data_IF_899422738296
#
_entry.id   IF_899422738296
#
_cell.length_a   1.000
_cell.length_b   1.000
_cell.length_c   1.000
_cell.angle_alpha   90.00
_cell.angle_beta   90.00
_cell.angle_gamma   90.00
#
_symmetry.space_group_name_H-M   'P 1'
#
loop_
_entity.id
_entity.type
_entity.pdbx_description
1 polymer ?
#
# COMPACT_ATOMS: atom_id res chain seq x y z
N UNK A 1 -10.07 16.74 0.48
CA UNK A 1 -11.21 17.25 0.44
C UNK A 1 -11.94 17.93 -0.87
N UNK A 2 -11.18 19.06 -1.03
CA UNK A 2 -11.32 19.40 -2.54
C UNK A 2 -11.94 18.18 -3.41
N UNK A 3 -11.14 17.79 -4.48
CA UNK A 3 -11.23 16.95 -5.12
C UNK A 3 -12.97 15.89 -5.05
N UNK A 4 -13.25 15.78 -3.42
CA UNK A 4 -14.35 15.00 -3.09
C UNK A 4 -15.58 16.38 -3.20
N UNK A 5 -15.39 17.38 -2.65
CA UNK A 5 -16.32 18.57 -3.03
C UNK A 5 -16.41 18.90 -4.88
N UNK A 6 -15.82 18.08 -5.68
CA UNK A 6 -15.73 18.75 -7.18
C UNK A 6 -16.33 17.24 -7.61
N UNK A 7 -17.16 16.11 -7.14
CA UNK A 7 -18.06 15.35 -7.28
C UNK A 7 -17.07 13.91 -8.20
N UNK A 8 -15.99 13.87 -7.77
CA UNK A 8 -15.46 12.36 -8.31
C UNK A 8 -16.07 11.23 -7.75
N UNK A 9 -15.22 10.71 -8.49
CA UNK A 9 -16.34 8.73 -8.17
C UNK A 9 -15.53 8.05 -7.86
N UNK A 10 -13.80 8.26 -7.64
CA UNK A 10 -12.88 7.63 -7.17
C UNK A 10 -11.63 8.71 -7.29
N UNK A 11 -10.38 9.30 -5.99
CA UNK A 11 -9.18 9.11 -6.28
C UNK A 11 -8.06 7.82 -6.25
N UNK A 12 -7.26 8.43 -7.31
CA UNK A 12 -5.63 8.25 -7.58
C UNK A 12 -4.62 8.51 -6.85
N UNK A 13 -3.58 7.74 -6.31
CA UNK A 13 -2.26 8.92 -5.80
C UNK A 13 -1.48 8.01 -5.61
N UNK A 14 -0.20 8.69 -5.39
CA UNK A 14 1.10 8.00 -4.27
C UNK A 14 0.81 9.17 -3.38
N UNK A 15 1.31 8.21 -2.22
CA UNK A 15 1.18 8.68 -0.90
C UNK A 15 2.25 8.09 -0.26
N UNK A 16 2.70 8.58 1.06
CA UNK A 16 3.54 7.88 1.86
C UNK A 16 2.49 7.18 2.86
N UNK A 17 3.32 6.16 3.37
CA UNK A 17 3.52 4.97 4.52
C UNK A 17 2.16 6.41 5.62
N UNK A 18 2.55 7.21 5.97
CA UNK A 18 1.99 8.51 7.03
C UNK A 18 0.28 8.92 6.53
N UNK A 19 0.81 9.09 5.45
CA UNK A 19 -0.66 9.88 4.53
C UNK A 19 -1.84 8.46 4.14
N UNK A 20 -1.37 7.28 3.78
CA UNK A 20 -2.26 6.12 3.88
C UNK A 20 -2.99 5.91 4.65
N UNK A 21 -3.06 5.82 6.11
CA UNK A 21 -3.92 5.67 6.70
C UNK A 21 -5.24 7.28 6.76
N UNK A 22 -5.08 8.22 6.57
CA UNK A 22 -5.96 9.08 6.49
C UNK A 22 -6.54 9.05 5.42
N UNK A 23 -5.89 8.41 4.01
CA UNK A 23 -6.55 8.95 2.62
C UNK A 23 -7.43 7.06 2.62
N UNK A 24 -7.11 6.23 3.61
CA UNK A 24 -7.92 5.20 3.86
C UNK A 24 -9.33 5.57 4.58
N UNK A 25 -8.81 5.56 6.00
CA UNK A 25 -9.79 6.50 6.94
C UNK A 25 -10.95 7.43 5.39
N UNK A 26 -10.43 8.22 5.01
CA UNK A 26 -11.54 8.98 4.08
C UNK A 26 -12.87 7.85 3.54
N UNK A 27 -11.69 7.36 2.34
CA UNK A 27 -12.24 6.12 1.45
C UNK A 27 -13.33 5.24 2.34
N UNK A 28 -12.95 4.89 3.69
CA UNK A 28 -14.06 3.91 4.52
C UNK A 28 -15.05 4.99 4.22
N UNK A 29 -14.80 5.83 4.63
CA UNK A 29 -16.24 6.77 5.88
C UNK A 29 -16.59 6.82 4.65
N UNK A 30 -16.68 7.44 3.65
CA UNK A 30 -16.95 8.04 2.65
C UNK A 30 -17.39 7.27 1.54
N UNK A 31 -17.32 6.10 1.51
CA UNK A 31 -17.45 4.65 0.72
C UNK A 31 -16.78 5.35 -0.70
N UNK A 32 -15.57 5.74 -0.78
CA UNK A 32 -15.22 6.66 -1.85
C UNK A 32 -13.78 5.43 -2.27
N UNK A 33 -13.99 5.00 -3.78
CA UNK A 33 -12.93 3.85 -3.65
C UNK A 33 -11.23 5.13 -4.20
N UNK A 34 -10.45 4.26 -3.42
CA UNK A 34 -9.15 4.86 -3.11
C UNK A 34 -8.07 4.24 -4.04
N UNK A 35 -7.41 4.05 -5.17
CA UNK A 35 -6.41 3.26 -6.40
C UNK A 35 -5.40 4.36 -5.95
N UNK A 36 -4.64 3.32 -4.86
CA UNK A 36 -3.06 3.31 -4.74
C UNK A 36 -1.74 2.63 -5.50
N UNK A 37 -0.59 3.71 -5.91
CA UNK A 37 0.36 2.32 -6.32
C UNK A 37 1.43 2.07 -5.34
N UNK A 38 0.88 2.76 -4.24
CA UNK A 38 1.75 2.48 -3.26
C UNK A 38 1.48 1.42 -2.65
N UNK A 39 2.14 0.15 -1.73
CA UNK A 39 2.03 -1.06 -1.22
C UNK A 39 1.53 -0.26 0.02
N UNK A 40 0.50 -1.54 -0.15
CA UNK A 40 -0.64 -0.76 1.02
C UNK A 40 -0.29 -2.08 2.50
N UNK A 41 1.40 -1.51 2.93
CA UNK A 41 1.47 -2.37 4.53
C UNK A 41 0.83 -2.97 5.05
N UNK A 42 1.48 -4.42 5.27
CA UNK A 42 0.95 -5.64 5.97
C UNK A 42 0.35 -6.30 4.70
N UNK A 43 1.32 -7.69 5.04
CA UNK A 43 0.95 -9.31 4.36
C UNK A 43 -0.22 -9.63 5.10
N UNK A 44 -0.83 -9.45 6.03
CA UNK A 44 -1.56 -9.73 7.10
C UNK A 44 -2.62 -8.98 7.21
N UNK A 45 -2.83 -7.37 6.88
CA UNK A 45 -4.06 -6.64 7.49
C UNK A 45 -5.59 -6.94 6.40
N UNK A 46 -6.27 -6.86 7.52
CA UNK A 46 -7.43 -7.32 7.05
C UNK A 46 -8.55 -6.18 5.76
N UNK A 47 -8.86 -7.24 5.08
CA UNK A 47 -10.06 -6.88 4.24
C UNK A 47 -9.95 -4.87 4.06
N UNK A 48 -9.41 -3.93 3.57
CA UNK A 48 -9.32 -2.57 3.21
C UNK A 48 -10.51 -2.68 2.37
N UNK A 49 -11.78 -2.20 2.97
CA UNK A 49 -13.24 -1.80 1.90
C UNK A 49 -12.79 -0.37 1.29
N UNK A 50 -13.33 -0.37 0.41
CA UNK A 50 -12.80 0.99 -0.96
C UNK A 50 -11.26 1.04 -1.32
N UNK A 51 -10.72 0.38 -0.64
CA UNK A 51 -8.82 0.66 -1.14
C UNK A 51 -8.24 -0.29 -2.06
N UNK A 52 -8.01 0.00 -3.25
CA UNK A 52 -7.26 -0.62 -3.80
C UNK A 52 -5.63 -0.49 -3.90
N UNK A 53 -4.69 -1.33 -3.42
CA UNK A 53 -3.05 -1.05 -3.79
C UNK A 53 -2.66 -1.62 -5.33
N UNK A 54 -2.35 -1.39 -6.27
CA UNK A 54 -1.64 -1.63 -7.53
C UNK A 54 -0.64 -2.67 -7.41
N UNK A 55 -0.34 -1.84 -6.40
CA UNK A 55 1.68 -2.62 -6.41
C UNK A 55 1.34 -3.93 -5.81
N UNK A 56 2.11 -5.07 -6.31
CA UNK A 56 2.18 -6.49 -6.05
C UNK A 56 2.88 -6.19 -4.75
N UNK A 57 2.91 -7.40 -3.65
CA UNK A 57 3.84 -7.61 -2.43
C UNK A 57 4.90 -8.10 -3.10
N UNK A 58 5.70 -7.76 -3.17
CA UNK A 58 7.20 -8.40 -3.62
C UNK A 58 7.81 -8.99 -2.26
N UNK A 59 7.50 -9.45 -0.96
CA UNK A 59 7.80 -10.35 -0.15
C UNK A 59 8.07 -11.72 -0.60
N UNK A 60 7.05 -12.39 -0.77
CA UNK A 60 7.26 -13.61 -1.43
C UNK A 60 8.49 -13.94 -2.79
N UNK A 61 8.59 -12.75 -3.82
CA UNK A 61 9.49 -12.41 -5.04
C UNK A 61 10.78 -12.64 -4.10
N UNK A 62 10.88 -12.16 -2.93
CA UNK A 62 12.36 -11.84 -2.26
C UNK A 62 13.11 -13.01 -1.39
N UNK A 63 11.65 -13.39 -0.71
CA UNK A 63 12.10 -14.61 -0.16
C UNK A 63 12.46 -16.13 -1.11
N UNK A 64 11.96 -15.96 -2.33
CA UNK A 64 12.70 -16.76 -3.21
C UNK A 64 13.71 -17.08 -3.94
N UNK A 65 13.80 -15.49 -4.22
CA UNK A 65 15.45 -15.51 -4.56
C UNK A 65 16.43 -15.29 -3.30
N UNK A 66 15.95 -14.98 -1.95
CA UNK A 66 16.92 -15.74 -0.95
C UNK A 66 16.95 -17.38 -0.70
N UNK A 67 16.27 -17.85 -1.36
CA UNK A 67 16.40 -19.15 -1.30
C UNK A 67 16.86 -19.86 -1.91
N UNK A 68 17.07 -19.67 -3.71
CA UNK A 68 17.06 -19.74 -4.82
C UNK A 68 18.86 -19.64 -4.72
N UNK A 69 19.05 -18.60 -4.23
CA UNK A 69 20.80 -18.25 -4.04
C UNK A 69 21.63 -19.15 -2.65
N UNK A 70 20.68 -19.76 -2.27
CA UNK A 70 21.23 -19.92 -0.50
C UNK A 70 21.68 -19.29 -0.15
N UNK A 71 21.37 -17.77 0.48
CA UNK A 71 22.10 -17.09 1.48
C UNK A 71 22.19 -17.96 2.41
N UNK A 72 23.27 -17.86 2.89
CA UNK A 72 23.48 -18.27 4.79
C UNK A 72 23.59 -17.16 5.78
N UNK A 73 24.13 -15.62 4.69
CA UNK A 73 23.89 -14.42 5.57
C UNK A 73 23.23 -13.68 5.00
N UNK A 74 22.37 -12.67 5.63
CA UNK A 74 22.18 -11.27 4.64
C UNK A 74 22.23 -10.07 5.84
N UNK A 75 22.91 -9.41 5.66
CA UNK A 75 22.24 -7.80 6.10
C UNK A 75 21.42 -7.09 5.12
N UNK A 76 20.30 -6.75 6.31
CA UNK A 76 18.90 -5.98 5.29
C UNK A 76 18.85 -4.82 5.80
N UNK A 77 19.18 -3.43 4.72
CA UNK A 77 18.75 -2.22 5.17
C UNK A 77 17.69 -2.07 4.66
N UNK A 78 16.98 -1.38 5.46
CA UNK A 78 15.58 -0.79 5.03
C UNK A 78 15.76 0.62 5.57
N UNK A 79 14.99 1.26 4.78
CA UNK A 79 14.03 3.04 5.14
C UNK A 79 12.90 2.46 5.85
N UNK A 80 12.82 3.45 6.76
CA UNK A 80 11.68 3.69 7.46
C UNK A 80 10.37 4.69 6.86
N UNK A 81 10.94 5.09 5.81
CA UNK A 81 9.60 6.24 4.90
C UNK A 81 8.76 5.78 3.47
N UNK A 82 8.77 4.31 4.17
CA UNK A 82 7.73 3.31 3.14
C UNK A 82 7.74 2.33 4.05
#
# INVERSE_FOLDING_TARGET
CSQMAGGIFAFYGRQSASSFTIAQGFSKEFHMPFITTTFAGAVSSPFRPFTLSIAPSIVHAIIDLIVYYRWTRLDYIYNNDE
#
